data_IF_175681314335
#
_entry.id   IF_175681314335
#
_cell.length_a   1.000
_cell.length_b   1.000
_cell.length_c   1.000
_cell.angle_alpha   90.00
_cell.angle_beta   90.00
_cell.angle_gamma   90.00
#
_symmetry.space_group_name_H-M   'P 1'
#
loop_
_entity.id
_entity.type
_entity.pdbx_description
1 polymer ?
#
# COMPACT_ATOMS: atom_id res chain seq x y z
N UNK A 1 16.17 56.42 48.28
CA UNK A 1 15.03 55.98 48.45
C UNK A 1 14.69 55.89 47.09
N UNK A 2 14.16 54.75 46.22
CA UNK A 2 14.27 54.11 44.64
C UNK A 2 13.28 55.27 43.93
N UNK A 3 13.87 55.74 42.78
CA UNK A 3 13.35 56.41 41.89
C UNK A 3 12.04 55.79 41.10
N UNK A 4 11.55 56.73 39.87
CA UNK A 4 10.30 55.90 39.04
C UNK A 4 10.81 56.98 37.91
N UNK A 5 11.17 55.60 37.57
CA UNK A 5 10.99 55.85 35.39
C UNK A 5 10.22 54.71 34.97
N UNK A 6 9.00 55.20 34.23
CA UNK A 6 8.55 54.53 33.53
C UNK A 6 9.40 53.82 32.23
N UNK A 7 8.60 53.11 31.87
CA UNK A 7 9.60 52.28 30.27
C UNK A 7 8.22 51.49 29.87
N UNK A 8 7.56 52.00 29.05
CA UNK A 8 6.49 51.54 28.08
C UNK A 8 7.61 50.69 26.93
N UNK A 9 6.94 49.66 26.68
CA UNK A 9 7.75 48.47 25.95
C UNK A 9 6.73 47.68 25.01
N UNK A 10 6.31 48.62 23.82
CA UNK A 10 5.24 48.01 22.87
C UNK A 10 6.10 46.88 22.40
N UNK A 11 5.06 45.47 22.61
CA UNK A 11 5.55 44.23 21.83
C UNK A 11 5.29 44.67 20.52
N UNK A 12 5.92 44.66 19.25
CA UNK A 12 5.52 44.11 18.30
C UNK A 12 5.65 42.72 17.65
N UNK A 13 4.28 41.95 17.74
CA UNK A 13 4.29 41.05 17.42
C UNK A 13 4.87 41.06 15.93
N UNK A 14 5.67 40.53 15.23
CA UNK A 14 5.62 40.08 13.94
C UNK A 14 4.94 38.79 13.19
N UNK A 15 4.02 39.53 12.19
CA UNK A 15 3.31 38.47 11.92
C UNK A 15 3.90 37.72 10.45
N UNK A 16 4.57 36.59 10.60
CA UNK A 16 5.20 35.57 9.90
C UNK A 16 4.14 35.30 9.18
N UNK A 17 4.32 35.66 7.68
CA UNK A 17 3.23 35.49 6.59
C UNK A 17 3.38 34.00 6.85
N UNK A 18 1.77 33.03 6.69
CA UNK A 18 1.41 31.98 6.42
C UNK A 18 1.84 31.55 5.29
N UNK A 19 3.04 30.79 5.33
CA UNK A 19 3.56 30.39 3.79
C UNK A 19 2.48 29.25 3.38
N UNK A 20 1.93 30.15 2.08
CA UNK A 20 1.31 28.99 1.49
C UNK A 20 2.32 28.44 0.77
N UNK A 21 1.61 27.12 1.68
CA UNK A 21 2.02 25.53 1.04
C UNK A 21 1.40 25.63 -0.50
N UNK A 22 2.44 25.65 -1.17
CA UNK A 22 1.43 25.82 -2.70
C UNK A 22 1.56 24.37 -2.77
N UNK A 23 -0.19 23.70 -2.70
CA UNK A 23 -0.61 22.63 -3.23
C UNK A 23 0.39 21.87 -4.24
N UNK A 24 1.32 21.21 -3.81
CA UNK A 24 2.05 20.29 -5.14
C UNK A 24 1.29 19.57 -6.16
N UNK A 25 1.11 20.13 -7.01
CA UNK A 25 0.08 19.70 -8.49
C UNK A 25 0.48 18.27 -8.41
N UNK A 26 -0.26 17.45 -8.09
CA UNK A 26 -0.77 16.07 -8.25
C UNK A 26 0.28 15.59 -9.63
N UNK A 27 1.26 14.77 -9.58
CA UNK A 27 1.94 14.36 -10.58
C UNK A 27 1.13 13.90 -12.20
N UNK A 28 1.02 13.87 -12.90
CA UNK A 28 0.36 13.80 -14.15
C UNK A 28 0.68 12.00 -14.91
N UNK A 29 -0.21 11.24 -14.33
CA UNK A 29 -0.26 10.01 -15.02
C UNK A 29 -0.11 10.12 -16.58
N UNK A 30 0.81 9.07 -17.25
CA UNK A 30 0.34 8.45 -18.12
C UNK A 30 -0.75 6.99 -17.76
N UNK A 31 -1.77 7.14 -18.61
CA UNK A 31 -3.00 5.76 -18.54
C UNK A 31 -2.45 4.63 -19.86
N UNK A 32 -2.69 3.39 -19.76
CA UNK A 32 -3.02 2.41 -20.22
C UNK A 32 -3.93 1.39 -19.93
N UNK A 33 -3.86 0.80 -21.32
CA UNK A 33 -4.98 -0.42 -21.15
C UNK A 33 -4.37 -2.01 -20.89
N UNK A 34 -4.70 -2.18 -20.02
CA UNK A 34 -3.58 -3.66 -19.86
C UNK A 34 -4.77 -4.97 -19.71
N UNK A 35 -5.17 -4.99 -21.05
CA UNK A 35 -6.78 -5.88 -21.62
C UNK A 35 -8.16 -5.09 -21.09
N UNK A 36 -8.96 -5.19 -20.15
CA UNK A 36 -9.95 -4.64 -20.26
C UNK A 36 -10.26 -3.49 -18.95
N UNK A 37 -8.98 -3.22 -18.35
CA UNK A 37 -8.91 -2.96 -17.33
C UNK A 37 -7.57 -1.45 -17.48
N UNK A 38 -7.51 -0.18 -16.72
CA UNK A 38 -6.64 0.44 -17.18
C UNK A 38 -5.29 0.89 -16.02
N UNK A 39 -3.99 1.01 -16.43
CA UNK A 39 -3.26 1.48 -15.22
C UNK A 39 -2.88 2.77 -15.06
N UNK A 40 -2.33 3.39 -14.46
CA UNK A 40 -1.65 4.87 -14.28
C UNK A 40 -0.47 4.59 -14.15
N UNK A 41 0.67 5.20 -15.07
CA UNK A 41 2.30 5.17 -14.47
C UNK A 41 2.24 6.76 -14.35
N UNK A 42 2.76 6.85 -13.22
CA UNK A 42 3.59 7.90 -13.00
C UNK A 42 5.23 7.76 -12.72
N UNK A 43 6.13 8.50 -13.43
CA UNK A 43 7.42 8.83 -13.41
C UNK A 43 7.96 9.96 -13.55
N UNK A 44 9.07 10.19 -13.32
CA UNK A 44 9.76 11.59 -13.08
C UNK A 44 9.92 11.76 -15.17
N UNK A 45 10.32 13.26 -15.54
CA UNK A 45 10.61 13.54 -16.78
C UNK A 45 12.27 12.99 -16.99
N UNK A 46 12.54 12.17 -18.46
CA UNK A 46 13.45 11.67 -18.32
C UNK A 46 14.19 10.41 -16.97
N UNK A 47 13.86 9.96 -16.59
CA UNK A 47 13.69 8.67 -15.18
C UNK A 47 14.14 7.38 -16.72
N UNK A 48 15.22 6.88 -15.92
CA UNK A 48 15.36 5.34 -16.82
C UNK A 48 15.98 4.60 -15.18
N UNK A 49 15.38 3.37 -15.46
CA UNK A 49 15.83 2.62 -14.62
C UNK A 49 15.53 2.77 -13.41
N UNK A 50 14.09 3.37 -12.52
CA UNK A 50 14.29 3.77 -11.36
C UNK A 50 13.39 2.58 -10.71
N UNK A 51 13.58 1.99 -9.15
CA UNK A 51 12.65 1.61 -8.61
C UNK A 51 11.37 1.54 -9.37
N UNK A 52 9.96 0.65 -9.17
CA UNK A 52 8.79 0.43 -8.90
C UNK A 52 8.31 0.05 -7.89
N UNK A 53 7.09 0.58 -7.35
CA UNK A 53 6.00 0.65 -6.95
C UNK A 53 4.55 0.09 -7.33
N UNK A 54 4.44 -0.81 -7.32
CA UNK A 54 3.11 -1.47 -8.15
C UNK A 54 2.19 -1.18 -6.96
N UNK A 55 1.01 -0.12 -6.97
CA UNK A 55 -0.30 -0.19 -5.98
C UNK A 55 -1.27 -0.86 -6.43
N UNK A 56 -1.81 -1.69 -5.35
CA UNK A 56 -3.54 -1.80 -5.70
C UNK A 56 -4.59 -1.16 -4.64
N UNK A 57 -5.31 -0.34 -5.49
CA UNK A 57 -6.17 0.50 -4.26
C UNK A 57 -7.31 -0.65 -3.33
N UNK A 58 -7.23 0.11 -2.41
CA UNK A 58 -8.74 -0.94 -1.61
C UNK A 58 -9.75 0.25 -1.78
N UNK A 59 -11.07 -0.60 -1.00
CA UNK A 59 -12.31 -0.53 -1.47
C UNK A 59 -13.34 -1.47 -1.55
N UNK A 60 -12.84 -2.49 -0.39
CA UNK A 60 -13.86 -3.54 0.02
C UNK A 60 -14.41 -4.11 -0.94
N UNK A 61 -13.33 -4.39 -2.15
CA UNK A 61 -12.99 -5.53 -3.37
C UNK A 61 -14.72 -5.14 -4.09
N UNK A 62 -15.60 -3.91 -3.52
CA UNK A 62 -16.88 -3.49 -4.40
C UNK A 62 -16.48 -1.97 -5.06
N UNK A 63 -15.57 -1.20 -4.23
CA UNK A 63 -15.29 0.42 -5.01
C UNK A 63 -13.88 0.30 -5.13
N UNK A 64 -13.60 1.51 -5.71
CA UNK A 64 -12.13 2.34 -5.58
C UNK A 64 -12.29 2.76 -7.16
N UNK A 65 -10.53 3.07 -7.53
CA UNK A 65 -10.49 3.70 -8.79
C UNK A 65 -8.44 4.06 -8.73
N UNK A 66 -7.64 3.34 -9.69
CA UNK A 66 -6.28 4.20 -9.84
C UNK A 66 -6.32 4.99 -9.69
N UNK A 67 -7.29 6.36 -9.73
CA UNK A 67 -6.35 7.85 -9.29
C UNK A 67 -6.61 7.67 -7.89
N UNK A 68 -7.26 7.10 -6.73
CA UNK A 68 -7.28 7.13 -5.60
C UNK A 68 -5.78 6.95 -4.71
N UNK A 69 -4.84 7.58 -5.24
CA UNK A 69 -3.53 7.40 -4.56
C UNK A 69 -3.19 8.28 -3.67
N UNK A 70 -3.68 9.75 -3.16
CA UNK A 70 -3.32 10.60 -2.36
C UNK A 70 -1.92 11.00 -2.70
N UNK A 71 -0.84 11.54 -1.33
CA UNK A 71 0.11 11.87 -1.34
C UNK A 71 1.61 10.97 -2.42
N UNK A 72 1.01 9.47 -2.15
CA UNK A 72 1.98 8.44 -2.64
C UNK A 72 2.80 8.73 -3.98
N UNK A 73 2.37 9.29 -5.06
CA UNK A 73 2.77 9.40 -5.89
C UNK A 73 3.83 10.40 -6.28
N UNK A 74 3.37 11.84 -5.44
CA UNK A 74 4.51 12.98 -5.45
C UNK A 74 5.70 12.68 -4.59
N UNK A 75 4.90 12.19 -3.57
CA UNK A 75 5.89 11.50 -2.06
C UNK A 75 7.44 10.60 -2.70
N UNK A 76 7.31 9.34 -4.03
CA UNK A 76 7.85 8.00 -3.92
C UNK A 76 8.54 9.07 -5.21
N UNK A 77 7.67 10.07 -6.13
CA UNK A 77 8.70 10.05 -7.45
C UNK A 77 10.19 11.58 -6.70
N UNK A 78 9.67 12.30 -5.91
CA UNK A 78 10.07 12.88 -5.00
C UNK A 78 11.66 12.18 -4.36
N UNK A 79 11.27 10.89 -4.45
CA UNK A 79 12.19 9.92 -3.37
C UNK A 79 13.14 8.92 -4.24
N UNK A 80 12.55 8.97 -5.73
CA UNK A 80 13.07 8.32 -6.69
C UNK A 80 13.17 6.88 -7.05
N UNK A 81 11.40 6.82 -7.24
CA UNK A 81 10.52 5.42 -7.74
C UNK A 81 9.63 6.17 -8.88
N UNK A 82 9.56 5.42 -9.76
CA UNK A 82 8.57 5.08 -10.30
C UNK A 82 7.24 4.70 -9.93
N UNK A 83 6.08 5.13 -9.75
CA UNK A 83 4.72 4.72 -9.07
C UNK A 83 3.81 4.30 -10.20
N UNK A 84 3.33 3.00 -9.87
CA UNK A 84 2.29 2.90 -10.93
C UNK A 84 1.00 2.31 -10.11
N UNK A 85 -0.86 2.84 -10.55
CA UNK A 85 -1.42 2.31 -10.03
C UNK A 85 -2.71 1.64 -11.22
N UNK A 86 -3.55 0.90 -10.49
CA UNK A 86 -4.43 0.26 -11.36
C UNK A 86 -5.70 0.40 -11.08
N UNK A 87 -6.57 0.15 -11.90
CA UNK A 87 -7.88 -0.10 -12.16
C UNK A 87 -8.17 -1.92 -11.59
N UNK A 88 -9.09 -2.29 -11.37
CA UNK A 88 -9.01 -3.59 -11.46
C UNK A 88 -10.95 -4.06 -11.71
N UNK A 89 -11.10 -5.40 -12.25
CA UNK A 89 -12.96 -5.17 -11.84
C UNK A 89 -13.00 -5.94 -11.03
N UNK A 90 -14.44 -5.35 -10.12
CA UNK A 90 -15.30 -5.71 -8.86
C UNK A 90 -16.58 -6.29 -8.49
N UNK A 91 -16.28 -6.41 -7.47
CA UNK A 91 -17.84 -7.04 -7.09
C UNK A 91 -18.82 -5.76 -7.72
N UNK A 92 -20.49 -6.29 -7.63
CA UNK A 92 -20.26 -7.57 -8.01
C UNK A 92 -20.14 -8.64 -9.55
N UNK A 93 -19.62 -7.59 -10.44
CA UNK A 93 -19.62 -8.05 -11.80
C UNK A 93 -18.22 -9.29 -12.16
N UNK A 94 -17.21 -8.88 -10.78
CA UNK A 94 -15.77 -9.90 -10.97
C UNK A 94 -15.67 -10.23 -9.29
N UNK A 95 -15.89 -11.64 -9.26
CA UNK A 95 -15.52 -12.41 -7.72
C UNK A 95 -13.99 -12.38 -7.90
N UNK A 96 -13.60 -12.37 -6.02
CA UNK A 96 -12.27 -12.15 -5.56
C UNK A 96 -11.29 -12.90 -6.45
N UNK A 97 -11.35 -13.88 -6.95
CA UNK A 97 -10.63 -14.74 -7.81
C UNK A 97 -10.14 -14.23 -9.43
N UNK A 98 -11.06 -13.29 -9.97
CA UNK A 98 -10.87 -12.62 -10.82
C UNK A 98 -9.86 -11.20 -10.95
N UNK A 99 -10.36 -10.79 -9.87
CA UNK A 99 -10.18 -9.36 -9.09
C UNK A 99 -8.32 -9.86 -9.41
N UNK A 100 -7.94 -11.05 -8.24
CA UNK A 100 -6.81 -11.20 -8.42
C UNK A 100 -5.67 -11.74 -9.85
N UNK A 101 -6.53 -12.11 -10.69
CA UNK A 101 -5.93 -12.25 -11.91
C UNK A 101 -5.66 -10.98 -12.27
N UNK A 102 -6.70 -9.98 -12.46
CA UNK A 102 -5.96 -9.02 -12.71
C UNK A 102 -5.41 -8.45 -12.58
N UNK A 103 -4.76 -8.29 -11.27
CA UNK A 103 -3.50 -7.70 -10.54
C UNK A 103 -2.25 -8.65 -11.08
N UNK A 104 -2.24 -9.74 -11.22
CA UNK A 104 -1.80 -10.18 -12.46
C UNK A 104 -1.36 -9.60 -13.60
N UNK A 105 -2.07 -9.87 -14.13
CA UNK A 105 -2.11 -9.60 -15.83
C UNK A 105 -1.66 -7.98 -15.69
N UNK A 106 -1.94 -7.35 -14.50
CA UNK A 106 -1.57 -6.35 -14.45
C UNK A 106 -0.26 -5.55 -14.44
N UNK A 107 0.26 -6.69 -12.95
CA UNK A 107 1.99 -6.83 -13.09
C UNK A 107 2.68 -7.38 -14.16
N UNK A 108 2.05 -8.33 -15.22
CA UNK A 108 2.98 -8.66 -15.99
C UNK A 108 3.03 -7.49 -16.71
N UNK A 109 1.52 -6.66 -17.16
CA UNK A 109 2.08 -5.67 -18.24
C UNK A 109 3.30 -4.84 -17.82
N UNK A 110 3.20 -4.39 -16.79
CA UNK A 110 4.33 -3.56 -15.92
C UNK A 110 5.48 -4.27 -16.69
N UNK A 111 6.08 -5.23 -16.04
CA UNK A 111 7.20 -6.12 -15.94
C UNK A 111 7.39 -6.23 -17.33
N UNK A 112 6.30 -6.02 -18.30
CA UNK A 112 6.97 -6.51 -19.89
C UNK A 112 7.22 -5.02 -20.63
N UNK A 113 6.31 -3.77 -19.99
CA UNK A 113 6.88 -2.58 -20.25
C UNK A 113 7.35 -1.28 -19.75
N UNK A 114 7.29 -1.09 -18.36
CA UNK A 114 7.94 0.12 -17.71
C UNK A 114 9.59 0.56 -17.64
N UNK A 115 9.95 -0.09 -18.49
CA UNK A 115 11.73 0.66 -18.82
C UNK A 115 11.24 1.44 -19.75
N UNK A 116 9.94 1.60 -20.73
CA UNK A 116 10.11 2.70 -21.28
C UNK A 116 9.47 3.53 -20.91
N UNK A 117 8.96 3.27 -19.55
CA UNK A 117 8.74 4.53 -19.15
C UNK A 117 9.16 4.81 -17.56
N UNK A 118 10.63 4.79 -17.77
CA UNK A 118 11.94 5.31 -16.57
C UNK A 118 11.74 4.42 -15.43
N UNK A 119 11.16 3.23 -15.20
CA UNK A 119 11.31 1.95 -14.49
C UNK A 119 11.97 0.88 -14.47
N UNK A 120 12.80 0.39 -13.22
CA UNK A 120 13.26 -1.09 -13.62
C UNK A 120 12.65 -2.57 -13.47
N UNK A 121 11.91 -3.13 -14.21
CA UNK A 121 11.26 -4.54 -14.30
C UNK A 121 11.50 -5.66 -13.16
N UNK A 122 13.19 -5.42 -12.96
CA UNK A 122 13.40 -6.00 -12.08
C UNK A 122 13.37 -5.74 -10.37
N UNK A 123 12.76 -4.41 -10.37
CA UNK A 123 12.94 -3.95 -9.15
C UNK A 123 11.58 -3.39 -8.71
N UNK A 124 10.54 -4.16 -8.70
CA UNK A 124 9.08 -3.89 -8.34
C UNK A 124 8.88 -4.45 -7.22
N UNK A 125 8.56 -3.54 -6.42
CA UNK A 125 7.59 -3.58 -4.92
C UNK A 125 6.04 -3.75 -5.10
N UNK A 126 5.19 -4.79 -4.79
CA UNK A 126 3.94 -5.35 -4.75
C UNK A 126 3.54 -4.17 -3.40
N UNK A 127 2.65 -3.01 -3.18
CA UNK A 127 2.22 -2.08 -2.47
C UNK A 127 0.36 -2.24 -2.84
N UNK A 128 -0.09 -2.61 -1.44
CA UNK A 128 -1.85 -2.53 -2.03
C UNK A 128 -2.24 -1.84 -0.44
N UNK A 129 -3.36 -1.34 -0.31
CA UNK A 129 -4.36 -1.69 0.94
C UNK A 129 -5.77 -1.43 0.87
N UNK A 130 -5.86 -1.90 1.88
CA UNK A 130 -7.30 -2.59 2.29
C UNK A 130 -7.50 -4.14 1.42
N UNK A 131 -8.60 -4.32 0.60
CA UNK A 131 -8.88 -4.75 -0.47
C UNK A 131 -7.58 -5.49 -1.35
N UNK A 132 -7.20 -4.26 -1.53
CA UNK A 132 -5.90 -4.21 -2.43
C UNK A 132 -4.85 -4.74 -1.51
N UNK A 133 -4.25 -4.44 -0.27
CA UNK A 133 -3.46 -5.17 0.35
C UNK A 133 -3.64 -6.95 0.74
N UNK A 134 -4.95 -7.32 0.45
CA UNK A 134 -5.66 -8.47 0.48
C UNK A 134 -5.31 -8.94 -1.08
N UNK A 135 -5.49 -8.67 -2.10
CA UNK A 135 -4.79 -9.25 -3.15
C UNK A 135 -3.75 -9.36 -3.52
N UNK A 136 -2.57 -7.95 -2.90
CA UNK A 136 -1.38 -7.79 -3.17
C UNK A 136 -0.80 -9.46 -2.42
N UNK A 137 -1.05 -9.17 -1.79
CA UNK A 137 -0.67 -10.39 -0.24
C UNK A 137 -1.27 -12.29 -0.68
N UNK A 138 -2.36 -11.65 -1.60
CA UNK A 138 -2.91 -13.41 -2.42
C UNK A 138 -2.02 -13.58 -3.47
N UNK A 139 -1.48 -12.81 -4.60
CA UNK A 139 -1.37 -12.66 -5.60
C UNK A 139 0.09 -13.18 -5.54
N UNK A 140 0.91 -12.35 -4.41
CA UNK A 140 2.20 -12.52 -3.92
C UNK A 140 2.85 -14.00 -3.30
N UNK A 141 1.90 -14.49 -2.55
CA UNK A 141 2.47 -15.76 -1.67
C UNK A 141 2.08 -16.68 -2.55
N UNK A 142 1.12 -16.38 -3.49
CA UNK A 142 0.69 -17.56 -4.62
C UNK A 142 1.49 -17.93 -5.55
N UNK A 143 2.40 -17.03 -6.21
CA UNK A 143 3.46 -16.78 -7.45
C UNK A 143 2.98 -16.01 -8.17
N UNK A 144 2.02 -15.47 -8.42
CA UNK A 144 1.16 -14.65 -9.18
C UNK A 144 2.25 -13.45 -9.74
N UNK A 145 2.70 -13.04 -8.65
CA UNK A 145 3.84 -12.09 -8.82
C UNK A 145 5.15 -12.47 -8.80
N UNK A 146 5.67 -12.82 -10.67
CA UNK A 146 7.09 -13.34 -10.64
C UNK A 146 7.99 -12.07 -10.57
N UNK A 147 9.25 -12.48 -10.01
CA UNK A 147 10.44 -11.50 -9.62
C UNK A 147 10.05 -10.49 -8.79
N UNK A 148 8.69 -9.61 -8.18
CA UNK A 148 8.63 -9.09 -7.43
C UNK A 148 9.65 -9.26 -5.95
N UNK A 149 10.07 -7.79 -6.09
CA UNK A 149 11.55 -7.62 -4.86
C UNK A 149 10.85 -7.75 -3.67
N UNK A 150 9.94 -6.98 -2.98
CA UNK A 150 9.14 -7.41 -1.90
C UNK A 150 7.86 -6.82 -2.20
N UNK A 151 7.04 -7.04 -0.97
CA UNK A 151 5.26 -6.48 -0.47
C UNK A 151 5.52 -6.04 0.77
N UNK A 152 4.66 -4.62 0.37
CA UNK A 152 3.88 -4.09 1.27
C UNK A 152 2.72 -3.97 0.94
N UNK A 153 2.47 -4.54 2.34
CA UNK A 153 0.67 -4.67 3.04
C UNK A 153 0.41 -3.78 3.90
N UNK A 154 -0.62 -2.53 3.70
CA UNK A 154 -1.37 -1.76 3.97
C UNK A 154 -2.51 -2.48 4.59
N UNK A 155 -2.40 -2.69 5.90
CA UNK A 155 -3.71 -2.78 6.49
C UNK A 155 -4.44 -3.74 6.23
N UNK A 156 -4.74 -5.00 6.21
CA UNK A 156 -6.14 -5.95 5.82
C UNK A 156 -6.05 -7.19 7.00
N UNK A 157 -7.24 -7.55 6.94
CA UNK A 157 -7.74 -8.79 7.97
C UNK A 157 -7.75 -10.22 7.18
N UNK A 158 -7.77 -9.79 5.86
CA UNK A 158 -7.92 -11.06 5.21
C UNK A 158 -6.70 -12.01 4.93
N UNK A 159 -5.71 -12.03 5.85
CA UNK A 159 -4.91 -13.07 5.87
C UNK A 159 -5.48 -14.35 5.47
N UNK A 160 -6.35 -14.82 6.46
CA UNK A 160 -6.55 -16.58 6.59
C UNK A 160 -8.14 -16.32 6.80
N UNK A 161 -9.02 -16.39 6.07
CA UNK A 161 -10.13 -16.39 6.35
C UNK A 161 -10.89 -17.33 7.09
N UNK A 162 -10.59 -18.24 7.14
CA UNK A 162 -11.06 -19.79 8.26
C UNK A 162 -10.91 -19.02 9.95
N UNK A 163 -9.29 -18.23 10.07
CA UNK A 163 -9.10 -18.01 11.28
C UNK A 163 -9.77 -16.86 11.36
N UNK A 164 -9.79 -15.84 10.71
CA UNK A 164 -10.82 -14.65 10.28
C UNK A 164 -12.49 -14.72 11.14
N UNK A 165 -12.96 -16.25 10.47
CA UNK A 165 -14.03 -16.48 10.93
C UNK A 165 -14.29 -17.26 12.36
N UNK A 166 -13.11 -17.98 12.67
CA UNK A 166 -12.97 -18.35 13.96
C UNK A 166 -12.61 -17.62 15.18
N UNK A 167 -12.17 -16.30 14.75
CA UNK A 167 -12.09 -14.81 15.89
C UNK A 167 -13.41 -14.34 15.90
N UNK A 168 -14.21 -14.38 15.01
CA UNK A 168 -15.43 -13.50 15.24
C UNK A 168 -15.17 -12.38 14.30
N UNK A 169 -14.31 -12.51 13.26
CA UNK A 169 -13.63 -11.12 12.71
C UNK A 169 -14.32 -11.43 11.03
N UNK A 170 -15.33 -12.46 11.02
CA UNK A 170 -15.81 -12.09 9.84
C UNK A 170 -17.42 -11.09 9.76
N UNK A 171 -17.23 -10.08 10.22
CA UNK A 171 -18.43 -8.72 10.00
C UNK A 171 -18.58 -8.73 9.02
N UNK A 172 -20.09 -7.95 9.09
CA UNK A 172 -20.75 -7.93 8.10
C UNK A 172 -19.88 -7.73 6.25
N UNK A 173 -19.20 -6.88 6.35
CA UNK A 173 -18.26 -6.21 5.04
C UNK A 173 -17.32 -7.69 4.61
N UNK A 174 -16.95 -8.54 5.56
CA UNK A 174 -15.97 -9.40 5.42
C UNK A 174 -16.96 -10.90 4.75
N UNK A 175 -17.81 -10.92 5.29
CA UNK A 175 -18.97 -11.89 5.34
C UNK A 175 -20.15 -11.93 4.10
N UNK A 176 -20.13 -10.94 3.74
CA UNK A 176 -20.38 -10.51 2.18
C UNK A 176 -19.44 -10.75 1.12
N UNK A 177 -18.38 -10.43 0.72
CA UNK A 177 -17.52 -10.59 0.03
C UNK A 177 -16.99 -12.33 0.49
N UNK A 178 -16.79 -13.10 1.24
CA UNK A 178 -16.11 -14.08 1.25
C UNK A 178 -17.14 -15.31 2.08
N UNK A 179 -18.30 -14.89 1.13
CA UNK A 179 -19.59 -15.93 1.85
C UNK A 179 -19.51 -17.21 1.70
N UNK A 180 -18.84 -17.78 0.61
CA UNK A 180 -18.43 -19.04 0.32
C UNK A 180 -17.44 -19.45 1.30
N UNK A 181 -17.43 -20.80 2.23
CA UNK A 181 -16.07 -21.03 3.07
C UNK A 181 -15.64 -22.19 2.02
N UNK A 182 -16.12 -22.72 1.11
CA UNK A 182 -15.29 -23.57 0.13
C UNK A 182 -13.89 -22.71 -0.42
N UNK A 183 -14.36 -21.22 -0.87
CA UNK A 183 -13.45 -20.70 -1.79
C UNK A 183 -12.43 -19.95 -0.60
N UNK A 184 -12.53 -20.51 0.38
CA UNK A 184 -11.23 -19.44 2.08
C UNK A 184 -10.27 -20.12 1.67
N UNK A 185 -9.78 -21.39 1.27
CA UNK A 185 -8.49 -21.89 1.60
C UNK A 185 -7.72 -21.10 0.30
N UNK A 186 -8.37 -21.08 -0.92
CA UNK A 186 -8.18 -20.80 -2.26
C UNK A 186 -7.84 -18.95 -2.26
N UNK A 187 -8.64 -18.14 -1.56
CA UNK A 187 -8.57 -16.92 -1.00
C UNK A 187 -7.77 -16.22 0.22
N UNK A 188 -7.07 -16.90 0.78
CA UNK A 188 -6.38 -16.63 1.94
C UNK A 188 -5.12 -16.92 1.41
N UNK A 189 -4.06 -15.62 1.81
CA UNK A 189 -2.89 -15.41 1.96
C UNK A 189 -2.16 -16.59 2.11
N UNK A 190 -2.21 -16.76 3.62
CA UNK A 190 -1.71 -17.66 4.63
C UNK A 190 -1.87 -18.84 4.01
N UNK A 191 -2.68 -19.23 3.07
CA UNK A 191 -2.66 -21.24 2.46
C UNK A 191 -1.71 -21.18 1.33
N UNK A 192 -0.79 -20.26 1.02
CA UNK A 192 0.30 -20.29 0.23
C UNK A 192 1.12 -20.12 0.94
N UNK A 193 1.36 -20.11 2.35
CA UNK A 193 3.16 -19.87 3.11
C UNK A 193 3.17 -21.50 2.93
N UNK A 194 4.07 -22.10 2.39
CA UNK A 194 3.64 -23.55 2.53
C UNK A 194 5.48 -24.03 3.09
N UNK A 195 6.20 -23.45 3.59
CA UNK A 195 7.71 -23.52 3.94
C UNK A 195 8.16 -23.00 2.50
N UNK A 196 8.44 -22.17 1.75
CA UNK A 196 8.91 -21.54 1.01
C UNK A 196 9.17 -20.08 1.50
N UNK A 197 10.33 -19.97 1.07
CA UNK A 197 10.79 -18.11 1.47
C UNK A 197 9.93 -17.43 0.43
N UNK A 198 9.12 -16.43 0.96
CA UNK A 198 8.64 -15.73 0.68
C UNK A 198 9.48 -14.42 -0.13
N UNK A 199 9.04 -13.22 -1.48
CA UNK A 199 9.53 -12.16 -1.06
C UNK A 199 9.65 -11.24 0.78
N UNK A 200 10.85 -10.41 0.83
CA UNK A 200 10.65 -9.76 2.37
C UNK A 200 9.07 -8.72 1.55
N UNK A 201 8.48 -8.59 2.82
CA UNK A 201 7.48 -8.51 3.36
C UNK A 201 7.21 -7.46 4.36
N UNK A 202 6.66 -5.98 4.16
CA UNK A 202 6.52 -5.06 5.29
C UNK A 202 5.17 -5.38 5.36
N UNK A 203 4.81 -5.32 6.90
CA UNK A 203 2.83 -5.57 7.18
C UNK A 203 2.86 -4.43 7.87
N UNK A 204 1.98 -3.75 7.42
CA UNK A 204 1.48 -2.47 8.34
C UNK A 204 0.21 -2.79 9.21
N UNK A 205 -0.60 -2.65 10.09
CA UNK A 205 -1.76 -2.79 10.87
C UNK A 205 -2.47 -1.36 11.63
N UNK A 206 -3.82 -0.43 11.18
CA UNK A 206 -3.90 0.21 11.81
C UNK A 206 -4.47 -0.22 13.40
N UNK A 207 -4.84 0.48 14.40
CA UNK A 207 -5.48 0.82 15.31
C UNK A 207 -7.51 -0.06 15.32
N UNK A 208 -7.47 -0.19 13.95
CA UNK A 208 -9.33 -0.76 14.04
C UNK A 208 -8.86 -2.04 14.34
N UNK A 209 -9.95 -3.04 14.68
CA UNK A 209 -10.14 -4.03 15.69
C UNK A 209 -9.77 -5.20 14.69
N UNK A 210 -9.38 -6.14 15.21
CA UNK A 210 -8.74 -7.11 14.48
C UNK A 210 -7.61 -6.95 13.51
N UNK A 211 -7.34 -5.80 13.38
CA UNK A 211 -6.17 -5.38 12.05
C UNK A 211 -4.49 -6.21 12.97
N UNK A 212 -4.31 -6.02 14.10
CA UNK A 212 -3.05 -6.14 14.58
C UNK A 212 -2.74 -7.29 14.72
N UNK A 213 -3.72 -8.56 15.47
CA UNK A 213 -4.39 -9.57 15.59
C UNK A 213 -3.85 -10.27 14.42
N UNK A 214 -4.59 -10.52 13.26
CA UNK A 214 -4.68 -10.63 12.12
C UNK A 214 -3.21 -10.44 11.38
N UNK A 215 -2.42 -9.59 11.28
CA UNK A 215 -1.33 -9.30 10.81
C UNK A 215 -0.33 -10.02 11.83
N UNK A 216 -0.56 -9.81 12.60
CA UNK A 216 1.18 -10.39 13.85
C UNK A 216 0.74 -12.00 13.46
N UNK A 217 -0.43 -12.59 13.47
CA UNK A 217 -0.47 -14.27 12.98
C UNK A 217 0.27 -14.34 11.24
N UNK A 218 -0.23 -13.36 10.46
CA UNK A 218 0.50 -13.94 9.08
C UNK A 218 2.05 -13.45 9.41
N UNK A 219 2.62 -12.51 9.92
CA UNK A 219 3.50 -12.02 10.10
C UNK A 219 4.61 -13.47 10.53
N UNK A 220 4.06 -13.49 12.07
CA UNK A 220 4.53 -15.33 12.61
C UNK A 220 4.69 -16.34 11.86
N UNK A 221 3.88 -16.77 10.83
CA UNK A 221 3.27 -17.72 9.63
C UNK A 221 4.64 -17.33 8.88
N UNK A 222 4.78 -16.13 8.43
CA UNK A 222 6.11 -15.96 7.13
C UNK A 222 7.26 -16.15 7.87
N UNK A 223 7.37 -15.55 9.15
CA UNK A 223 8.76 -15.57 10.36
C UNK A 223 9.21 -17.34 9.84
N UNK A 224 8.15 -17.95 10.39
CA UNK A 224 8.79 -19.30 9.92
C UNK A 224 9.08 -20.09 9.30
N UNK A 225 8.46 -19.52 7.90
CA UNK A 225 9.55 -20.21 6.75
C UNK A 225 10.97 -19.58 6.44
N UNK A 226 11.26 -18.50 7.44
CA UNK A 226 12.76 -17.83 7.37
C UNK A 226 12.11 -16.25 5.93
N UNK A 227 11.20 -16.23 5.79
CA UNK A 227 10.83 -14.72 4.97
C UNK A 227 11.20 -13.93 5.80
N UNK A 228 11.59 -12.85 5.40
CA UNK A 228 12.16 -11.30 6.22
C UNK A 228 10.68 -10.74 6.02
N UNK A 229 10.69 -10.24 7.38
CA UNK A 229 9.42 -9.75 7.47
C UNK A 229 9.61 -8.23 8.73
N UNK A 230 9.01 -7.20 8.25
CA UNK A 230 9.32 -5.89 9.18
C UNK A 230 7.77 -5.65 9.14
N UNK A 231 7.03 -5.63 10.29
CA UNK A 231 5.88 -5.39 10.99
C UNK A 231 5.53 -4.12 11.62
N UNK A 232 4.80 -2.99 11.35
CA UNK A 232 4.95 -1.67 11.61
C UNK A 232 3.46 -1.67 12.80
N UNK A 233 3.86 -1.11 13.58
CA UNK A 233 2.91 -0.92 14.67
C UNK A 233 2.23 0.61 14.09
N UNK A 234 1.19 0.61 13.42
CA UNK A 234 0.00 2.10 12.85
C UNK A 234 -1.31 1.74 14.09
N UNK A 235 -0.68 1.32 15.17
CA UNK A 235 -2.59 1.59 16.16
C UNK A 235 -2.70 2.65 16.34
N UNK A 236 -1.73 3.84 16.31
CA UNK A 236 -2.29 5.19 16.01
C UNK A 236 -3.36 5.73 15.16
N UNK A 237 -3.12 5.10 14.19
CA UNK A 237 -4.06 5.41 13.16
C UNK A 237 -5.56 4.21 12.81
N UNK A 238 -6.21 5.12 12.04
CA UNK A 238 -7.56 4.71 11.82
C UNK A 238 -7.20 3.99 10.65
N UNK A 239 -8.01 2.90 10.20
CA UNK A 239 -7.96 1.96 8.56
C UNK A 239 -8.04 2.83 7.58
N UNK A 240 -8.38 4.14 7.85
CA UNK A 240 -8.40 5.27 6.55
C UNK A 240 -7.45 6.10 6.55
N UNK A 241 -7.29 6.39 7.80
CA UNK A 241 -5.72 7.60 7.96
C UNK A 241 -4.38 7.37 7.79
N UNK A 242 -4.39 5.63 8.01
CA UNK A 242 -2.96 4.57 7.61
C UNK A 242 -2.54 4.91 6.20
N UNK A 243 -3.44 5.20 5.24
CA UNK A 243 -3.74 5.26 3.75
C UNK A 243 -3.41 6.33 3.29
N UNK A 244 -4.42 7.00 3.85
CA UNK A 244 -4.83 8.67 3.35
C UNK A 244 -3.37 9.41 3.70
N UNK A 245 -2.93 9.33 4.59
CA UNK A 245 -1.51 10.43 4.91
C UNK A 245 -0.49 9.29 5.05
N UNK A 246 -0.53 8.31 4.38
CA UNK A 246 0.63 8.10 3.17
C UNK A 246 1.23 8.51 2.24
N UNK A 247 2.62 9.36 2.36
CA UNK A 247 3.58 10.38 1.68
C UNK A 247 3.20 11.41 2.16
N UNK A 248 2.30 11.78 3.42
CA UNK A 248 2.72 13.46 3.93
C UNK A 248 3.86 13.69 4.86
N UNK A 249 4.32 14.80 4.71
CA UNK A 249 5.42 14.94 5.79
C UNK A 249 5.59 14.85 6.83
N UNK A 250 6.65 14.21 7.60
CA UNK A 250 6.60 13.41 9.27
C UNK A 250 5.27 12.38 9.44
N UNK A 251 5.18 11.67 8.52
CA UNK A 251 4.28 10.39 8.57
C UNK A 251 5.14 9.58 8.81
N UNK A 252 5.31 8.71 10.24
CA UNK A 252 5.80 7.22 10.74
C UNK A 252 5.68 6.40 9.98
N UNK A 253 4.42 6.07 9.60
CA UNK A 253 4.70 4.65 8.51
C UNK A 253 5.28 4.62 6.78
N UNK A 254 4.74 6.37 6.09
CA UNK A 254 5.62 6.61 5.14
C UNK A 254 7.49 6.93 5.48
N UNK A 255 7.51 6.85 6.66
CA UNK A 255 9.60 7.06 6.81
C UNK A 255 9.74 5.33 6.81
N UNK A 256 8.72 4.89 7.48
CA UNK A 256 8.87 2.92 7.59
C UNK A 256 9.09 2.65 6.49
N UNK A 257 7.89 2.85 5.58
CA UNK A 257 8.13 1.94 4.65
C UNK A 257 8.91 2.20 3.31
N UNK A 258 9.35 3.94 3.22
CA UNK A 258 10.20 4.15 2.35
C UNK A 258 11.52 4.11 2.82
N UNK A 259 12.03 2.94 4.21
CA UNK A 259 13.33 2.55 4.25
C UNK A 259 12.97 1.20 3.92
N UNK A 260 12.30 0.22 3.86
CA UNK A 260 11.88 -0.90 3.25
C UNK A 260 11.84 -0.81 2.08
N UNK A 261 11.58 -0.02 1.26
CA UNK A 261 11.26 0.35 -0.03
C UNK A 261 13.03 0.29 -0.86
N UNK A 262 13.99 1.82 -0.41
CA UNK A 262 15.21 1.53 -0.63
C UNK A 262 15.83 0.41 0.47
N UNK A 263 15.83 -0.20 1.03
CA UNK A 263 16.55 -1.56 1.55
C UNK A 263 16.48 -2.96 0.85
N UNK A 264 15.39 -2.85 -0.30
CA UNK A 264 14.68 -3.64 -0.93
C UNK A 264 15.43 -3.81 -2.63
N UNK A 265 15.30 -2.65 -3.33
CA UNK A 265 15.53 -1.97 -4.17
C UNK A 265 16.04 -1.12 -4.23
N UNK A 266 16.98 -0.24 -3.75
CA UNK A 266 17.89 1.04 -3.54
C UNK A 266 19.36 0.26 -3.86
#
# INVERSE_FOLDING_TARGET
>A
MIDRRTLLLASMAAFVPATTLARQSSPSPKTFDYGTAKLDIYAPDGASGLPVVFFVHGGAWEYGKRSQVGAKPAFLLANGFCFVSIDYRMLPEAAVATQASDVEKAYAYVSANIAKHGGDPKRIVGMGHSAGCHLIALTGMRGGLPGVAGLLLDDTRAYDLAALEKNGGMVRAYARVFSDPSQWAALSPASYVDGRKHPPTFIAYSGASGRGEESKAFAERLRATGTEVTLFDGSAYTHMSINRDFGSDGDALTAAALAFLKSTVG
#
